data_IF_644275029117
#
_entry.id   IF_644275029117
#
_cell.length_a   1.000
_cell.length_b   1.000
_cell.length_c   1.000
_cell.angle_alpha   90.00
_cell.angle_beta   90.00
_cell.angle_gamma   90.00
#
_symmetry.space_group_name_H-M   'P 1'
#
loop_
_entity.id
_entity.type
_entity.pdbx_description
1 polymer ?
#
# COMPACT_ATOMS: atom_id res chain seq x y z
N UNK A 1 -55.27 13.88 -10.97
CA UNK A 1 -54.05 13.85 -9.42
C UNK A 1 -53.70 14.74 -9.07
N UNK A 2 -53.72 15.54 -8.45
CA UNK A 2 -53.52 16.93 -8.17
C UNK A 2 -51.59 16.75 -7.40
N UNK A 3 -50.83 17.80 -8.18
CA UNK A 3 -49.71 17.39 -7.19
C UNK A 3 -49.38 18.33 -6.22
N UNK A 4 -49.98 18.48 -5.29
CA UNK A 4 -50.17 18.00 -3.40
C UNK A 4 -49.61 17.13 -3.20
N UNK A 5 -50.91 16.01 -3.78
CA UNK A 5 -51.16 14.66 -3.31
C UNK A 5 -50.07 13.75 -3.41
N UNK A 6 -49.05 13.84 -4.48
CA UNK A 6 -48.40 13.31 -4.97
C UNK A 6 -46.73 14.13 -4.08
N UNK A 7 -46.84 15.27 -3.71
CA UNK A 7 -46.09 15.99 -2.64
C UNK A 7 -45.91 14.74 -1.50
N UNK A 8 -47.34 15.27 -1.17
CA UNK A 8 -47.41 14.79 0.32
C UNK A 8 -47.06 13.07 0.59
N UNK A 9 -47.38 12.16 -0.54
CA UNK A 9 -46.98 10.79 -0.36
C UNK A 9 -45.28 10.86 -0.65
N UNK A 10 -44.48 11.75 -1.03
CA UNK A 10 -43.32 11.30 -1.23
C UNK A 10 -43.39 12.24 0.08
N UNK A 11 -43.28 12.98 0.96
CA UNK A 11 -43.06 13.52 1.93
C UNK A 11 -43.56 12.40 2.98
N UNK A 12 -44.56 11.51 2.78
CA UNK A 12 -44.59 10.23 3.67
C UNK A 12 -43.82 8.97 4.04
N UNK A 13 -43.51 8.83 2.41
CA UNK A 13 -42.30 8.08 1.85
C UNK A 13 -40.56 8.52 2.75
N UNK A 14 -40.57 9.51 2.48
CA UNK A 14 -39.58 9.57 3.32
C UNK A 14 -39.55 10.18 4.79
N UNK A 15 -40.02 10.24 4.84
CA UNK A 15 -40.52 10.56 6.52
C UNK A 15 -41.11 9.55 7.33
N UNK A 16 -41.35 7.97 6.81
CA UNK A 16 -42.31 6.77 7.17
C UNK A 16 -41.24 6.22 8.41
N UNK A 17 -41.44 6.83 9.50
CA UNK A 17 -40.23 6.09 10.90
C UNK A 17 -41.72 4.87 11.19
N UNK A 18 -40.59 3.79 10.95
CA UNK A 18 -41.85 2.66 10.98
C UNK A 18 -42.20 2.40 12.75
N UNK A 19 -43.24 3.19 12.96
CA UNK A 19 -43.84 3.36 14.48
C UNK A 19 -44.97 4.36 14.26
N UNK A 20 -46.38 4.19 14.22
CA UNK A 20 -47.45 4.99 14.41
C UNK A 20 -47.28 5.23 16.16
N UNK A 21 -46.89 4.54 16.96
CA UNK A 21 -46.75 4.33 18.40
C UNK A 21 -45.69 5.17 18.80
N UNK A 22 -45.54 5.87 20.06
CA UNK A 22 -44.32 6.85 20.43
C UNK A 22 -43.81 5.79 20.96
N UNK A 23 -43.56 4.32 21.19
CA UNK A 23 -42.57 3.58 22.00
C UNK A 23 -41.76 2.70 20.79
N UNK A 24 -42.84 2.93 19.30
CA UNK A 24 -41.81 2.19 18.47
C UNK A 24 -40.76 3.57 18.03
N UNK A 25 -40.90 4.29 17.88
CA UNK A 25 -40.10 5.65 17.63
C UNK A 25 -39.07 5.91 18.37
N UNK A 26 -39.31 5.34 20.14
CA UNK A 26 -38.13 5.33 20.52
C UNK A 26 -37.35 4.21 20.22
N UNK A 27 -37.36 3.15 20.17
CA UNK A 27 -36.98 1.78 19.68
C UNK A 27 -36.21 2.04 18.78
N UNK A 28 -36.58 2.71 17.55
CA UNK A 28 -35.81 2.98 16.48
C UNK A 28 -35.12 4.06 16.99
N UNK A 29 -34.93 5.02 17.49
CA UNK A 29 -33.93 5.61 17.74
C UNK A 29 -32.77 5.12 18.51
N UNK A 30 -33.10 4.67 19.51
CA UNK A 30 -32.21 3.77 20.21
C UNK A 30 -31.21 2.97 19.48
N UNK A 31 -31.64 2.26 18.40
CA UNK A 31 -31.30 1.36 17.19
C UNK A 31 -30.40 2.28 16.43
N UNK A 32 -30.87 3.33 16.12
CA UNK A 32 -29.84 3.99 15.42
C UNK A 32 -28.86 4.41 16.30
N UNK A 33 -28.43 5.22 16.91
CA UNK A 33 -27.32 5.73 18.49
C UNK A 33 -26.61 4.24 18.35
N UNK A 34 -27.04 3.07 18.28
CA UNK A 34 -26.19 2.11 18.66
C UNK A 34 -25.48 1.48 17.55
N UNK A 35 -26.25 1.98 16.30
CA UNK A 35 -25.32 1.72 14.91
C UNK A 35 -24.55 2.99 14.63
N UNK A 36 -24.96 4.13 15.41
CA UNK A 36 -24.25 5.24 14.79
C UNK A 36 -22.76 5.11 15.58
N UNK A 37 -23.05 4.32 17.16
CA UNK A 37 -21.77 4.46 17.73
C UNK A 37 -20.68 2.90 17.36
N UNK A 38 -21.57 1.67 16.99
CA UNK A 38 -20.81 1.00 16.14
C UNK A 38 -20.49 1.41 14.60
N UNK A 39 -20.83 2.30 14.17
CA UNK A 39 -19.95 2.64 12.49
C UNK A 39 -18.38 3.53 13.31
N UNK A 40 -18.76 4.10 14.48
CA UNK A 40 -17.55 4.98 14.78
C UNK A 40 -16.57 4.20 15.03
N UNK A 41 -16.72 2.66 15.88
CA UNK A 41 -16.00 1.59 16.52
C UNK A 41 -15.28 0.96 15.35
N UNK A 42 -16.34 0.86 14.16
CA UNK A 42 -16.17 -0.24 12.89
C UNK A 42 -14.96 0.78 12.28
N UNK A 43 -14.77 1.77 12.20
CA UNK A 43 -13.63 2.47 11.20
C UNK A 43 -12.35 2.17 12.12
N UNK A 44 -12.13 2.57 13.39
CA UNK A 44 -11.46 2.09 13.81
C UNK A 44 -10.75 1.05 14.07
N UNK A 45 -11.20 -0.33 13.71
CA UNK A 45 -11.05 -1.81 13.96
C UNK A 45 -10.36 -2.32 12.42
N UNK A 46 -11.21 -1.54 11.61
CA UNK A 46 -10.32 -1.54 10.26
C UNK A 46 -9.04 -0.93 9.79
N UNK A 47 -9.18 0.32 10.34
CA UNK A 47 -7.60 0.98 10.38
C UNK A 47 -6.41 -0.09 11.04
N UNK A 48 -7.23 -1.06 11.99
CA UNK A 48 -5.85 -1.60 12.78
C UNK A 48 -5.94 -2.83 11.89
N UNK A 49 -6.48 -3.64 11.35
CA UNK A 49 -5.99 -4.73 10.09
C UNK A 49 -5.74 -3.96 8.86
N UNK A 50 -5.97 -3.06 8.80
CA UNK A 50 -4.95 -2.55 7.53
C UNK A 50 -3.42 -2.44 7.68
N UNK A 51 -3.30 -1.82 9.06
CA UNK A 51 -2.12 -1.57 9.30
C UNK A 51 -0.94 -2.73 10.20
N UNK A 52 -2.51 -4.21 10.10
CA UNK A 52 -1.59 -5.21 10.06
C UNK A 52 -1.27 -5.84 8.92
N UNK A 53 -1.73 -5.66 7.84
CA UNK A 53 -1.32 -6.13 6.83
C UNK A 53 -0.70 -5.00 6.02
N UNK A 54 -0.35 -4.62 6.41
CA UNK A 54 1.34 -3.43 5.87
C UNK A 54 2.08 -3.82 6.87
N UNK A 55 2.14 -4.17 7.54
CA UNK A 55 3.27 -4.59 8.34
C UNK A 55 3.30 -5.53 8.29
N UNK A 56 2.82 -7.09 7.73
CA UNK A 56 2.61 -8.01 7.54
C UNK A 56 3.82 -8.48 5.87
N UNK A 57 3.09 -7.37 5.05
CA UNK A 57 4.13 -6.89 4.00
C UNK A 57 5.16 -6.55 3.89
N UNK A 58 5.70 -5.22 4.68
CA UNK A 58 6.72 -5.02 5.08
C UNK A 58 7.76 -6.47 5.78
N UNK A 59 6.89 -6.92 6.90
CA UNK A 59 8.38 -7.99 7.02
C UNK A 59 8.59 -8.83 6.00
N UNK A 60 7.74 -9.30 5.25
CA UNK A 60 7.99 -9.86 4.10
C UNK A 60 8.83 -9.12 3.00
N UNK A 61 8.90 -8.37 3.06
CA UNK A 61 10.00 -7.02 2.03
C UNK A 61 11.41 -7.22 3.34
N UNK A 62 11.24 -7.10 4.37
CA UNK A 62 12.37 -7.23 5.25
C UNK A 62 13.49 -8.21 4.92
N UNK A 63 12.33 -9.51 5.14
CA UNK A 63 12.70 -11.05 5.12
C UNK A 63 13.56 -11.28 4.08
N UNK A 64 13.07 -10.53 2.40
CA UNK A 64 13.56 -10.64 1.20
C UNK A 64 14.93 -10.02 0.94
N UNK A 65 14.55 -9.15 1.66
CA UNK A 65 15.79 -7.75 1.73
C UNK A 65 16.88 -8.28 2.07
N UNK A 66 17.10 -9.27 3.88
CA UNK A 66 17.92 -9.75 4.95
C UNK A 66 18.66 -10.81 3.77
N UNK A 67 17.83 -11.91 2.90
CA UNK A 67 17.80 -13.05 2.46
C UNK A 67 18.45 -12.29 1.22
N UNK A 68 18.45 -11.84 0.41
CA UNK A 68 19.03 -11.12 -0.98
C UNK A 68 20.56 -10.78 -0.33
N UNK A 69 20.31 -9.57 1.10
CA UNK A 69 22.07 -9.58 1.23
C UNK A 69 22.71 -10.82 1.31
N UNK A 70 22.07 -11.83 1.95
CA UNK A 70 22.89 -12.86 2.45
C UNK A 70 23.51 -14.20 1.43
N UNK A 71 23.00 -13.84 0.48
CA UNK A 71 23.01 -14.68 -0.75
C UNK A 71 24.02 -13.52 -1.78
N UNK A 72 24.10 -12.13 -1.66
CA UNK A 72 24.87 -11.82 -2.29
C UNK A 72 26.27 -11.46 -1.94
N UNK A 73 26.40 -11.51 -0.67
CA UNK A 73 27.89 -12.01 0.02
C UNK A 73 28.35 -13.10 -0.09
N UNK A 74 27.58 -14.11 -0.30
CA UNK A 74 28.06 -15.35 -0.59
C UNK A 74 28.66 -15.51 -2.01
N UNK A 75 27.98 -15.28 -2.75
CA UNK A 75 28.15 -14.87 -3.85
C UNK A 75 29.95 -14.46 -4.26
N UNK A 76 29.75 -12.97 -3.67
CA UNK A 76 31.02 -12.29 -3.80
C UNK A 76 32.34 -12.85 -3.10
N UNK A 77 32.17 -13.82 -2.22
CA UNK A 77 32.70 -14.60 -1.52
C UNK A 77 33.53 -15.78 -1.97
N UNK A 78 32.50 -16.12 -3.36
CA UNK A 78 32.72 -17.87 -3.87
C UNK A 78 33.14 -17.09 -4.86
N UNK A 79 32.84 -16.29 -5.75
CA UNK A 79 33.31 -15.62 -7.19
C UNK A 79 34.30 -14.91 -7.24
N UNK A 80 34.81 -13.97 -6.11
CA UNK A 80 35.52 -12.67 -6.35
C UNK A 80 36.67 -12.96 -5.32
N UNK A 81 36.82 -13.38 -4.50
CA UNK A 81 37.87 -13.97 -3.52
C UNK A 81 38.78 -12.86 -3.58
N UNK A 82 37.78 -11.83 -2.80
CA UNK A 82 38.58 -10.56 -2.17
C UNK A 82 39.52 -10.63 -1.11
N UNK A 83 40.80 -9.86 -1.35
CA UNK A 83 41.60 -9.51 -0.20
C UNK A 83 41.38 -9.08 0.93
N UNK A 84 39.94 -8.19 0.76
CA UNK A 84 39.88 -7.35 1.95
C UNK A 84 37.86 -7.90 2.03
N UNK A 85 37.49 -7.78 3.22
CA UNK A 85 36.01 -7.90 3.89
C UNK A 85 35.09 -6.78 3.11
N UNK A 86 33.98 -8.00 1.72
CA UNK A 86 33.41 -6.77 0.76
C UNK A 86 32.10 -6.66 1.60
N UNK A 87 31.89 -6.53 2.56
CA UNK A 87 30.50 -6.77 3.35
C UNK A 87 29.89 -5.46 3.22
N UNK A 88 30.77 -4.15 3.98
CA UNK A 88 30.83 -2.72 3.77
C UNK A 88 30.24 -2.49 2.64
N UNK A 89 30.90 -2.51 1.45
CA UNK A 89 30.93 -2.01 -0.20
C UNK A 89 29.16 -3.04 -0.99
N UNK A 90 29.13 -4.05 -0.40
CA UNK A 90 28.19 -4.71 -0.94
C UNK A 90 26.75 -3.97 0.04
N UNK A 91 26.53 -3.89 1.29
CA UNK A 91 25.75 -3.05 2.05
C UNK A 91 25.35 -1.68 1.53
N UNK A 92 26.34 -1.10 0.72
CA UNK A 92 26.16 0.63 0.10
C UNK A 92 25.82 -0.08 -1.32
N UNK A 93 26.12 -0.96 -2.04
CA UNK A 93 25.52 -1.13 -3.34
C UNK A 93 24.17 -1.20 -3.39
N UNK A 94 23.92 -2.33 -2.41
CA UNK A 94 22.47 -3.36 -1.63
C UNK A 94 21.42 -2.12 -1.89
N UNK A 95 22.06 -0.76 -0.92
CA UNK A 95 21.04 0.42 -0.50
C UNK A 95 20.56 1.35 -1.71
N UNK A 96 21.45 0.96 -2.99
CA UNK A 96 21.31 1.81 -4.04
C UNK A 96 19.43 1.04 -5.41
N UNK A 97 19.06 1.92 -5.03
CA UNK A 97 17.83 1.11 -5.51
C UNK A 97 17.14 2.28 -6.63
N UNK A 98 16.81 1.83 -7.97
CA UNK A 98 16.17 3.04 -8.78
C UNK A 98 15.04 1.95 -8.60
N UNK A 99 14.33 3.68 -8.52
CA UNK A 99 12.56 3.55 -8.98
C UNK A 99 12.43 3.14 -10.06
N UNK A 100 11.87 2.58 -10.98
CA UNK A 100 11.24 2.77 -12.63
C UNK A 100 10.46 3.69 -12.40
N UNK A 101 9.60 4.15 -13.20
CA UNK A 101 8.72 4.89 -13.67
C UNK A 101 6.98 4.01 -13.15
N UNK A 102 6.28 4.88 -12.54
CA UNK A 102 5.03 3.90 -12.64
C UNK A 102 4.24 4.09 -13.87
N UNK A 103 4.26 3.45 -15.04
CA UNK A 103 3.46 3.61 -16.08
C UNK A 103 4.24 3.99 -17.47
N UNK A 104 4.13 3.49 -18.27
CA UNK A 104 4.20 3.99 -19.77
C UNK A 104 3.39 5.07 -20.41
N UNK A 105 3.71 6.17 -20.29
CA UNK A 105 3.31 7.53 -20.91
C UNK A 105 3.56 7.50 -22.06
N UNK A 106 3.08 7.66 -22.52
CA UNK A 106 3.28 8.09 -24.39
C UNK A 106 3.84 8.94 -24.63
N UNK A 107 3.95 9.69 -24.03
CA UNK A 107 4.36 11.21 -24.02
C UNK A 107 6.67 11.01 -24.09
N UNK A 108 6.83 10.24 -24.51
CA UNK A 108 8.52 9.92 -24.34
C UNK A 108 9.71 9.43 -23.12
N UNK A 109 8.77 8.66 -22.09
CA UNK A 109 9.37 8.54 -21.36
C UNK A 109 10.14 7.71 -21.43
N UNK A 110 10.30 6.56 -23.05
CA UNK A 110 10.25 4.97 -22.76
C UNK A 110 11.80 5.64 -23.40
N UNK A 111 12.30 6.34 -23.75
CA UNK A 111 13.49 6.86 -24.01
C UNK A 111 14.28 7.15 -22.87
N UNK A 112 13.95 8.22 -22.00
CA UNK A 112 14.74 8.28 -20.96
C UNK A 112 14.91 6.88 -19.55
N UNK A 113 14.26 5.98 -19.35
CA UNK A 113 13.95 5.05 -19.18
C UNK A 113 15.27 3.84 -19.58
N UNK A 114 15.34 3.62 -20.91
CA UNK A 114 16.15 3.32 -21.72
C UNK A 114 17.24 3.19 -21.02
N UNK A 115 17.57 4.50 -21.30
CA UNK A 115 19.00 5.45 -20.88
C UNK A 115 19.12 5.61 -19.16
N UNK A 116 18.50 5.29 -17.96
CA UNK A 116 18.27 5.39 -16.86
C UNK A 116 18.87 3.94 -16.77
N UNK A 117 18.16 2.73 -17.50
CA UNK A 117 18.74 1.74 -17.32
C UNK A 117 20.04 1.16 -18.25
N UNK A 118 20.65 1.79 -18.68
CA UNK A 118 22.05 1.90 -19.61
C UNK A 118 23.27 2.39 -18.35
N UNK A 119 22.90 3.58 -18.46
CA UNK A 119 23.33 4.19 -17.35
C UNK A 119 23.44 3.26 -15.75
N UNK A 120 22.51 2.78 -15.28
CA UNK A 120 22.59 2.16 -14.23
C UNK A 120 23.19 0.22 -14.28
N UNK A 121 23.31 -0.17 -15.55
CA UNK A 121 24.15 -1.29 -16.25
C UNK A 121 25.42 -0.80 -15.78
N UNK A 122 26.13 0.66 -17.07
CA UNK A 122 27.54 0.69 -16.69
C UNK A 122 27.94 0.77 -15.42
N UNK A 123 27.27 1.36 -14.80
CA UNK A 123 27.85 1.74 -13.25
C UNK A 123 27.68 0.45 -13.09
N UNK A 124 27.31 -0.68 -12.42
CA UNK A 124 27.10 -1.50 -12.31
C UNK A 124 28.12 -2.55 -12.44
N UNK A 125 28.15 -2.59 -13.58
CA UNK A 125 29.70 -3.78 -14.31
C UNK A 125 30.84 -2.62 -14.02
N UNK A 126 30.48 -1.33 -13.75
CA UNK A 126 31.98 -0.91 -13.32
C UNK A 126 32.51 -1.47 -11.91
N UNK A 127 31.29 -1.48 -11.07
CA UNK A 127 31.61 -1.13 -9.58
C UNK A 127 31.81 -2.97 -9.34
N UNK A 128 31.08 -4.01 -10.19
CA UNK A 128 31.66 -5.36 -10.19
C UNK A 128 32.91 -5.74 -10.38
N UNK A 129 33.82 -4.98 -11.40
CA UNK A 129 35.22 -4.40 -12.30
C UNK A 129 35.89 -4.23 -10.43
N UNK A 130 35.61 -3.52 -9.44
CA UNK A 130 36.35 -3.29 -8.69
C UNK A 130 36.16 -3.75 -7.45
N UNK A 131 35.29 -5.14 -7.80
CA UNK A 131 35.02 -6.21 -6.66
C UNK A 131 35.95 -7.09 -7.13
N UNK A 132 35.73 -7.64 -8.26
CA UNK A 132 36.35 -8.47 -8.97
C UNK A 132 38.55 -8.22 -8.60
#
# INVERSE_FOLDING_TARGET
>A
MNIAVILAALQSQLFQFPGGDIFSQIVTFAIYIFIFISLFYGQRIQLHIMLREVEGSLYKLKYIRDEGRRIAIEAIKEVGKPQTDPTPRVDRFLEYFTISPQSLDPAGVVWKLEHILDVRDTRFKDEVRLLA
#
